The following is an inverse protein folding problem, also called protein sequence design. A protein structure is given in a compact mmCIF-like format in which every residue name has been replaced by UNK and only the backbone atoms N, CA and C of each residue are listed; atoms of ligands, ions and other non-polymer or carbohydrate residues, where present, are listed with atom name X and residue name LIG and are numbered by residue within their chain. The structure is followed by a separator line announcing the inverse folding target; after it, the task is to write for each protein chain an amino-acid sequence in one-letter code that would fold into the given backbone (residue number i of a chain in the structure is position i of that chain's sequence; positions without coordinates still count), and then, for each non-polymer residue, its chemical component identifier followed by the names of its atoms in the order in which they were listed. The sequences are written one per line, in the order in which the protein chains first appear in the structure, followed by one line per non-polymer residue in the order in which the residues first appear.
data_IF_831017158712
#
_entry.id   IF_831017158712
#
_cell.length_a   1.000
_cell.length_b   1.000
_cell.length_c   1.000
_cell.angle_alpha   90.00
_cell.angle_beta   90.00
_cell.angle_gamma   90.00
#
_symmetry.space_group_name_H-M   'P 1'
#
loop_
_entity.id
_entity.type
_entity.pdbx_description
1 polymer ?
#
# COMPACT_ATOMS: atom_id res chain seq x y z
N UNK A 1 -5.49 5.76 21.08
CA UNK A 1 -6.21 5.91 20.09
C UNK A 1 -6.99 4.34 19.53
N UNK A 2 -7.54 3.66 20.22
CA UNK A 2 -7.99 2.48 19.64
C UNK A 2 -7.94 2.06 17.96
N UNK A 3 -7.33 1.30 17.38
CA UNK A 3 -7.43 0.94 16.21
C UNK A 3 -8.30 -0.26 16.13
N UNK A 4 -8.53 0.32 14.93
CA UNK A 4 -9.96 -1.04 14.48
C UNK A 4 -9.62 -1.72 12.74
N UNK A 5 -9.29 -2.96 13.07
CA UNK A 5 -9.98 -3.41 11.29
C UNK A 5 -11.36 -3.11 11.17
N UNK A 6 -11.09 -2.74 9.90
CA UNK A 6 -12.68 -2.64 9.05
C UNK A 6 -12.67 -3.25 8.05
N UNK A 7 -14.27 -4.16 7.58
CA UNK A 7 -14.27 -4.62 6.51
C UNK A 7 -15.66 -4.19 5.57
N UNK A 8 -15.20 -3.54 5.00
CA UNK A 8 -16.46 -3.10 3.59
C UNK A 8 -16.64 -3.60 2.44
N UNK A 9 -17.67 -4.15 1.84
CA UNK A 9 -18.48 -4.78 0.76
C UNK A 9 -17.82 -3.66 -0.51
N UNK A 10 -17.16 -4.12 -1.37
CA UNK A 10 -17.40 -3.62 -2.61
C UNK A 10 -17.91 -4.33 -3.79
N UNK A 11 -18.52 -3.39 -4.00
CA UNK A 11 -19.45 -3.36 -5.78
C UNK A 11 -18.48 -3.24 -7.04
N UNK A 12 -17.72 -4.00 -7.54
CA UNK A 12 -17.06 -3.70 -8.50
C UNK A 12 -17.26 -3.47 -9.90
N UNK A 13 -18.67 -3.92 -10.16
CA UNK A 13 -19.13 -2.88 -11.52
C UNK A 13 -19.51 -1.29 -11.28
N UNK A 14 -20.00 -0.81 -9.88
CA UNK A 14 -20.00 0.60 -9.50
C UNK A 14 -18.68 0.91 -9.36
N UNK A 15 -17.57 0.30 -8.93
CA UNK A 15 -16.23 0.63 -8.63
C UNK A 15 -15.96 1.12 -10.22
N UNK A 16 -16.18 0.27 -11.17
CA UNK A 16 -15.16 0.34 -12.25
C UNK A 16 -15.95 1.89 -13.02
N UNK A 17 -17.26 1.58 -12.93
CA UNK A 17 -17.89 2.59 -13.31
C UNK A 17 -17.36 4.20 -13.28
N UNK A 18 -17.38 4.06 -11.70
CA UNK A 18 -16.73 5.42 -10.38
C UNK A 18 -15.35 6.10 -11.51
N UNK A 19 -14.74 4.77 -11.60
CA UNK A 19 -13.73 5.14 -12.09
C UNK A 19 -13.28 5.81 -13.55
N UNK A 20 -14.36 5.15 -14.29
CA UNK A 20 -14.47 5.36 -15.49
C UNK A 20 -14.83 6.99 -16.13
N UNK A 21 -15.99 7.17 -15.27
CA UNK A 21 -16.57 8.35 -15.41
C UNK A 21 -15.32 9.89 -14.43
N UNK A 22 -14.64 9.31 -13.34
CA UNK A 22 -14.24 10.13 -13.06
C UNK A 22 -12.32 10.04 -14.12
N UNK A 23 -12.33 9.42 -14.89
CA UNK A 23 -11.27 8.82 -15.31
C UNK A 23 -9.95 8.42 -14.08
N UNK A 24 -10.46 7.93 -13.78
CA UNK A 24 -9.35 7.78 -12.79
C UNK A 24 -9.23 5.91 -12.59
N UNK A 25 -9.43 5.28 -13.89
CA UNK A 25 -8.89 4.30 -13.98
C UNK A 25 -7.52 3.70 -14.07
N UNK A 26 -7.12 2.91 -13.62
CA UNK A 26 -5.62 2.18 -13.48
C UNK A 26 -5.73 0.38 -13.42
N UNK A 27 -4.67 -0.14 -13.21
CA UNK A 27 -4.08 -1.83 -13.33
C UNK A 27 -5.30 -2.33 -12.37
N UNK A 28 -5.07 -1.71 -11.31
CA UNK A 28 -5.27 -1.93 -9.63
C UNK A 28 -6.80 -1.47 -9.11
N UNK A 29 -7.03 -0.25 -9.44
CA UNK A 29 -8.33 0.19 -9.00
C UNK A 29 -7.97 1.22 -7.75
N UNK A 30 -6.79 1.58 -7.20
CA UNK A 30 -6.16 2.03 -5.96
C UNK A 30 -6.34 3.45 -6.03
N UNK A 31 -6.17 4.07 -6.78
CA UNK A 31 -6.62 5.25 -6.79
C UNK A 31 -8.47 5.67 -6.79
N UNK A 32 -8.91 5.04 -8.14
CA UNK A 32 -10.20 5.14 -7.95
C UNK A 32 -11.10 4.52 -6.44
N UNK A 33 -10.98 3.84 -5.74
CA UNK A 33 -10.72 3.56 -4.32
C UNK A 33 -10.78 4.32 -3.70
N UNK A 34 -9.46 5.42 -3.51
CA UNK A 34 -9.19 6.27 -2.68
C UNK A 34 -10.03 7.48 -2.84
N UNK A 35 -10.65 7.81 -3.81
CA UNK A 35 -11.14 8.83 -4.50
C UNK A 35 -12.38 8.58 -3.99
N UNK A 36 -13.06 7.50 -4.21
CA UNK A 36 -14.55 6.88 -3.59
C UNK A 36 -14.60 7.40 -2.66
N UNK A 37 -13.58 6.53 -1.41
CA UNK A 37 -13.48 6.32 -0.10
C UNK A 37 -13.59 7.65 0.83
N UNK A 38 -12.42 8.81 0.18
CA UNK A 38 -12.47 10.20 0.46
C UNK A 38 -13.95 10.65 0.01
N UNK A 39 -14.67 10.97 -0.74
CA UNK A 39 -15.64 11.46 -1.12
C UNK A 39 -17.34 10.91 -0.05
N UNK A 40 -16.95 9.22 -0.11
CA UNK A 40 -17.85 8.86 0.72
C UNK A 40 -17.98 8.85 2.28
N UNK A 41 -16.87 8.81 2.71
CA UNK A 41 -16.62 9.05 4.62
C UNK A 41 -15.36 10.14 4.71
N UNK A 42 -15.26 10.96 3.51
CA UNK A 42 -13.99 11.62 3.65
C UNK A 42 -13.17 11.52 4.89
N UNK A 43 -13.04 12.57 5.77
CA UNK A 43 -11.29 11.66 6.85
C UNK A 43 -11.77 10.59 7.77
N UNK A 44 -12.77 10.21 8.08
CA UNK A 44 -12.85 8.93 8.61
C UNK A 44 -13.12 7.99 7.41
N UNK A 45 -12.41 8.04 6.39
CA UNK A 45 -12.25 6.64 5.53
C UNK A 45 -11.06 5.91 5.66
N UNK A 46 -11.01 4.41 5.74
CA UNK A 46 -10.26 3.83 5.72
C UNK A 46 -8.83 3.74 5.60
N UNK A 47 -7.87 4.10 6.22
CA UNK A 47 -6.25 4.58 5.66
C UNK A 47 -5.39 3.75 6.81
N UNK A 48 -4.49 3.19 6.66
CA UNK A 48 -3.94 2.26 5.22
C UNK A 48 -5.25 1.14 4.87
N UNK A 49 -5.48 0.73 3.72
CA UNK A 49 -6.42 -0.36 3.15
C UNK A 49 -6.25 -1.59 2.24
N UNK A 50 -6.49 -2.09 2.02
CA UNK A 50 -5.99 -3.54 1.50
C UNK A 50 -7.70 -3.83 0.54
N UNK A 51 -7.53 -3.79 -1.12
CA UNK A 51 -8.34 -4.60 -1.50
C UNK A 51 -8.45 -5.48 -2.31
N UNK A 52 -9.36 -5.77 -2.02
CA UNK A 52 -9.42 -8.21 -2.56
C UNK A 52 -10.82 -8.28 -3.37
N UNK A 53 -10.30 -7.76 -4.67
CA UNK A 53 -11.63 -8.23 -5.39
C UNK A 53 -11.79 -9.57 -5.74
N UNK A 54 -10.73 -10.84 -5.70
CA UNK A 54 -11.05 -12.55 -6.07
C UNK A 54 -11.30 -12.93 -4.65
N UNK A 55 -11.76 -12.59 -3.56
CA UNK A 55 -11.79 -13.26 -2.28
C UNK A 55 -13.02 -14.16 -2.04
N UNK A 56 -12.71 -14.71 -1.56
CA UNK A 56 -13.79 -16.22 -1.82
C UNK A 56 -14.91 -16.03 -0.70
N UNK A 57 -15.26 -14.57 -0.45
CA UNK A 57 -16.22 -13.85 0.92
C UNK A 57 -16.72 -12.67 -0.24
N UNK A 58 -16.94 -12.79 -1.37
CA UNK A 58 -17.20 -11.52 -2.36
C UNK A 58 -15.94 -11.05 -2.02
N UNK A 59 -16.00 -9.80 -3.00
CA UNK A 59 -15.09 -8.31 -3.05
C UNK A 59 -15.64 -7.43 -2.17
N UNK A 60 -14.06 -7.04 -1.58
CA UNK A 60 -14.17 -6.27 -0.25
C UNK A 60 -12.69 -5.78 0.24
N UNK A 61 -12.86 -4.18 1.02
CA UNK A 61 -11.75 -4.03 1.48
C UNK A 61 -11.73 -4.11 3.03
N UNK A 62 -10.74 -4.61 3.26
CA UNK A 62 -9.98 -4.54 4.67
C UNK A 62 -8.98 -3.00 5.02
N UNK A 63 -9.38 -2.29 5.85
CA UNK A 63 -8.94 -0.92 6.30
C UNK A 63 -8.59 -0.94 7.79
N UNK A 64 -8.04 -0.06 8.04
CA UNK A 64 -7.59 0.55 9.30
C UNK A 64 -8.01 1.25 9.59
N UNK A 65 -9.15 1.90 10.73
CA UNK A 65 -9.56 3.35 11.24
C UNK A 65 -9.47 3.52 12.57
N UNK A 66 -8.51 5.05 12.96
CA UNK A 66 -8.44 5.27 14.32
C UNK A 66 -10.17 5.88 15.22
N UNK A 67 -10.55 6.21 14.27
CA UNK A 67 -11.86 6.39 14.82
C UNK A 67 -13.71 5.47 13.96
N UNK A 68 -13.71 4.90 14.45
CA UNK A 68 -14.63 3.84 14.35
C UNK A 68 -16.39 4.88 14.32
N UNK A 69 -16.39 5.47 15.02
CA UNK A 69 -17.88 6.10 15.47
C UNK A 69 -17.71 7.34 14.19
N UNK A 70 -17.00 7.99 14.01
CA UNK A 70 -16.58 8.65 12.40
C UNK A 70 -17.07 8.32 11.63
N UNK A 71 -16.54 6.63 11.51
CA UNK A 71 -16.99 6.24 10.10
C UNK A 71 -18.22 5.38 9.78
N UNK A 72 -18.54 4.97 11.00
CA UNK A 72 -20.19 4.79 11.24
C UNK A 72 -21.36 5.74 11.20
N UNK A 73 -20.81 7.28 11.23
CA UNK A 73 -21.66 8.34 11.00
C UNK A 73 -21.43 8.92 9.67
N UNK A 74 -20.46 8.72 9.20
CA UNK A 74 -20.28 9.18 7.49
C UNK A 74 -21.21 8.06 6.85
N UNK A 75 -20.90 6.81 7.71
CA UNK A 75 -21.91 5.59 6.87
C UNK A 75 -23.34 5.58 6.77
N UNK A 76 -24.20 6.19 8.41
CA UNK A 76 -25.37 6.54 8.20
C UNK A 76 -25.86 7.95 7.11
N UNK A 77 -24.94 8.32 6.49
CA UNK A 77 -25.27 9.85 5.91
C UNK A 77 -25.31 9.18 4.64
N UNK A 78 -26.60 9.40 3.44
CA UNK A 78 -26.80 9.40 2.29
C UNK A 78 -25.70 9.77 1.67
N UNK A 79 -24.97 8.97 0.12
CA UNK A 79 -24.15 8.90 -0.38
C UNK A 79 -24.66 10.40 -1.15
N UNK A 80 -23.66 11.55 -1.39
CA UNK A 80 -23.83 13.21 -2.06
C UNK A 80 -23.67 12.91 -3.50
N UNK A 81 -23.27 11.10 -3.95
CA UNK A 81 -23.33 11.42 -5.58
C UNK A 81 -23.88 9.82 -5.97
N UNK A 82 -24.65 9.70 -6.64
CA UNK A 82 -25.18 8.61 -7.43
C UNK A 82 -24.27 7.66 -7.68
N UNK A 83 -23.24 8.22 -7.92
CA UNK A 83 -22.13 6.82 -8.47
C UNK A 83 -21.76 6.03 -7.14
N UNK A 84 -21.88 6.53 -6.01
CA UNK A 84 -21.18 6.18 -4.82
C UNK A 84 -22.87 5.28 -3.85
N UNK A 85 -24.02 5.44 -4.45
CA UNK A 85 -25.06 4.67 -3.84
C UNK A 85 -24.76 3.19 -3.10
N UNK A 86 -24.60 2.76 -4.73
CA UNK A 86 -24.50 1.03 -4.36
C UNK A 86 -22.87 0.38 -4.54
N UNK A 87 -22.10 1.50 -4.36
CA UNK A 87 -20.65 1.14 -4.39
C UNK A 87 -20.07 0.27 -3.33
N UNK A 88 -20.34 0.99 -2.21
CA UNK A 88 -19.76 0.51 -0.83
C UNK A 88 -21.22 -0.29 -0.02
N UNK A 89 -20.66 -1.26 0.63
CA UNK A 89 -21.74 -2.02 1.70
C UNK A 89 -21.10 -1.64 3.03
N UNK A 90 -22.13 -1.65 4.27
CA UNK A 90 -21.77 -1.29 5.42
C UNK A 90 -20.83 -1.41 5.88
N UNK A 91 -19.92 -0.96 6.87
CA UNK A 91 -18.61 -0.94 7.22
C UNK A 91 -19.06 -2.38 8.41
N UNK A 92 -18.36 -3.10 8.72
CA UNK A 92 -17.71 -3.76 9.71
C UNK A 92 -16.82 -3.53 10.43
N UNK A 93 -17.10 -3.18 11.81
CA UNK A 93 -15.46 -2.80 12.66
C UNK A 93 -15.32 -3.88 13.70
N UNK A 94 -13.83 -4.33 13.79
CA UNK A 94 -13.37 -5.08 15.33
C UNK A 94 -12.00 -4.37 15.41
N UNK A 95 -12.34 -3.57 17.01
CA UNK A 95 -11.45 -3.48 17.40
C UNK A 95 -10.05 -4.60 17.45
N UNK A 96 -8.69 -3.63 17.19
CA UNK A 96 -7.41 -4.21 17.41
C UNK A 96 -7.77 -4.70 18.78
N UNK A 97 -6.20 -5.30 19.15
CA UNK A 97 -5.72 -4.92 20.68
C UNK A 97 -4.96 -4.24 21.19
N UNK A 98 -5.49 -3.30 22.06
CA UNK A 98 -4.99 -2.18 22.40
C UNK A 98 -3.90 -2.32 23.08
N UNK A 99 -2.99 -3.33 23.71
CA UNK A 99 -1.45 -3.56 23.91
C UNK A 99 -0.96 -4.42 23.02
N UNK A 100 0.37 -4.13 22.36
CA UNK A 100 1.25 -4.52 21.82
C UNK A 100 2.36 -5.29 22.83
N UNK A 101 2.86 -6.16 23.05
CA UNK A 101 3.87 -6.97 23.53
C UNK A 101 5.01 -6.74 22.98
N UNK A 102 6.17 -6.18 23.54
CA UNK A 102 7.85 -6.77 22.70
C UNK A 102 8.17 -7.94 23.06
N UNK A 103 8.80 -8.85 21.79
CA UNK A 103 8.68 -10.15 22.05
C UNK A 103 7.49 -10.92 21.05
N UNK A 104 6.20 -10.31 21.19
CA UNK A 104 5.53 -11.07 20.18
C UNK A 104 5.77 -11.04 18.99
N UNK A 105 5.83 -12.24 18.46
CA UNK A 105 5.80 -12.46 16.93
C UNK A 105 4.43 -13.05 16.48
N UNK A 106 4.53 -12.42 14.99
CA UNK A 106 2.99 -12.86 14.14
C UNK A 106 3.43 -12.91 12.80
N UNK A 107 2.63 -13.72 12.19
CA UNK A 107 2.78 -13.60 10.58
C UNK A 107 1.81 -12.37 10.30
N UNK A 108 2.18 -11.95 8.52
CA UNK A 108 2.26 -10.98 8.03
C UNK A 108 2.12 -11.61 6.73
N UNK A 109 0.87 -10.66 6.33
CA UNK A 109 0.55 -10.11 5.01
C UNK A 109 0.21 -8.87 4.71
N UNK A 110 1.26 -8.27 3.34
CA UNK A 110 1.92 -6.60 3.30
C UNK A 110 1.74 -6.92 1.40
N UNK A 111 1.56 -5.89 1.02
CA UNK A 111 1.08 -5.48 0.02
C UNK A 111 1.92 -4.25 -0.13
N UNK A 112 3.31 -3.82 -0.73
CA UNK A 112 3.87 -2.72 -0.77
C UNK A 112 4.68 -2.05 -2.73
N UNK A 113 4.78 -1.07 -2.41
CA UNK A 113 5.50 -0.58 -3.76
C UNK A 113 7.37 -0.55 -3.42
N UNK A 114 8.11 -1.13 -3.30
CA UNK A 114 9.36 -1.68 -3.04
C UNK A 114 10.10 -0.06 -4.13
N UNK A 115 9.84 1.33 -3.47
CA UNK A 115 10.83 2.09 -4.35
C UNK A 115 11.67 3.35 -2.91
N UNK A 116 12.64 3.66 -4.26
CA UNK A 116 13.80 4.66 -3.53
C UNK A 116 13.39 6.12 -4.30
N UNK A 117 13.51 6.63 -3.00
CA UNK A 117 13.49 8.07 -3.63
C UNK A 117 15.07 8.62 -4.14
N UNK A 118 15.23 9.68 -5.23
CA UNK A 118 16.42 10.30 -5.23
C UNK A 118 16.29 11.84 -4.77
N UNK A 119 17.27 12.29 -4.29
CA UNK A 119 17.48 14.07 -4.29
C UNK A 119 17.72 14.75 -5.99
N UNK A 120 17.44 15.71 -5.98
CA UNK A 120 17.42 16.14 -7.06
C UNK A 120 18.96 16.10 -7.75
N UNK A 121 20.10 15.97 -7.19
CA UNK A 121 21.43 15.86 -7.64
C UNK A 121 21.33 14.44 -8.44
N UNK A 122 20.82 13.61 -7.80
CA UNK A 122 20.84 12.19 -7.96
C UNK A 122 19.80 12.18 -9.27
N UNK A 123 18.92 12.74 -8.94
CA UNK A 123 17.64 12.73 -10.41
C UNK A 123 18.50 13.31 -11.53
N UNK A 124 19.39 14.52 -11.76
CA UNK A 124 19.82 15.17 -12.74
C UNK A 124 20.78 13.58 -13.40
N UNK A 125 22.00 13.20 -12.68
CA UNK A 125 22.55 12.64 -13.14
C UNK A 125 21.92 10.94 -13.60
N UNK A 126 21.16 10.50 -13.22
CA UNK A 126 20.55 9.30 -13.47
C UNK A 126 19.67 9.43 -15.14
N UNK A 127 19.48 11.00 -15.19
CA UNK A 127 18.74 11.19 -16.05
C UNK A 127 19.73 11.78 -17.56
N UNK A 128 20.88 12.05 -17.76
CA UNK A 128 21.40 11.66 -18.70
C UNK A 128 22.33 10.39 -18.88
N UNK A 129 21.69 9.24 -18.18
CA UNK A 129 22.20 7.86 -18.19
C UNK A 129 21.18 7.09 -19.25
N UNK A 130 21.64 6.98 -20.45
CA UNK A 130 20.77 6.15 -21.70
C UNK A 130 20.04 5.37 -21.43
N UNK A 131 20.58 4.58 -20.40
CA UNK A 131 20.51 3.32 -20.32
C UNK A 131 19.29 3.05 -18.93
N UNK A 132 19.17 4.21 -18.34
CA UNK A 132 18.55 4.16 -16.92
C UNK A 132 17.10 4.26 -16.58
N UNK A 133 16.90 3.14 -16.40
CA UNK A 133 15.09 2.89 -16.48
C UNK A 133 14.43 3.96 -15.91
N UNK A 134 13.62 4.67 -16.50
CA UNK A 134 12.89 5.97 -15.67
C UNK A 134 13.71 6.55 -15.10
N UNK A 135 14.88 6.81 -15.99
CA UNK A 135 15.65 8.03 -15.35
C UNK A 135 15.38 9.34 -14.97
N UNK A 136 14.12 9.92 -15.47
CA UNK A 136 13.59 10.99 -15.25
C UNK A 136 12.80 10.59 -13.85
N UNK A 137 12.27 10.36 -13.59
CA UNK A 137 11.47 9.71 -12.51
C UNK A 137 11.91 9.47 -11.28
N UNK A 138 11.54 10.90 -10.24
CA UNK A 138 12.07 10.76 -8.88
C UNK A 138 12.01 9.80 -7.17
N UNK A 139 11.53 8.85 -7.98
CA UNK A 139 11.62 7.57 -7.22
C UNK A 139 11.49 6.45 -8.43
N UNK A 140 11.92 5.20 -8.18
CA UNK A 140 12.33 4.06 -9.25
C UNK A 140 12.13 3.13 -8.16
N UNK A 141 12.13 1.83 -8.38
CA UNK A 141 11.69 0.32 -8.24
C UNK A 141 13.51 0.25 -7.29
N UNK A 142 13.23 -0.40 -6.10
CA UNK A 142 14.09 -0.50 -5.00
C UNK A 142 15.62 -1.72 -5.46
N UNK A 143 14.33 -2.61 -6.47
CA UNK A 143 15.58 -3.52 -6.97
C UNK A 143 16.05 -3.23 -8.51
N UNK A 144 15.55 -2.32 -9.03
CA UNK A 144 16.15 -1.80 -10.66
C UNK A 144 17.36 -0.81 -9.99
N UNK A 145 17.01 -0.40 -8.46
CA UNK A 145 18.13 0.48 -7.72
C UNK A 145 19.52 -0.47 -7.62
N UNK A 146 18.95 -1.56 -7.06
CA UNK A 146 20.15 -2.40 -6.80
C UNK A 146 21.00 -3.14 -8.07
N UNK A 147 20.12 -3.09 -9.24
CA UNK A 147 21.47 -3.20 -9.99
C UNK A 147 22.11 -2.01 -10.86
N UNK A 148 21.60 -1.04 -11.10
CA UNK A 148 22.17 0.22 -11.21
C UNK A 148 23.38 0.38 -10.60
N UNK A 149 23.26 -0.16 -8.86
CA UNK A 149 24.56 -0.05 -8.05
C UNK A 149 25.68 -0.81 -8.44
N UNK A 150 25.28 -2.01 -8.74
CA UNK A 150 25.75 -3.58 -9.33
C UNK A 150 26.86 -3.34 -10.40
N UNK A 151 25.73 -2.68 -11.44
CA UNK A 151 26.28 -2.73 -12.47
C UNK A 151 27.47 -1.50 -12.57
N UNK A 152 27.20 -0.25 -11.87
CA UNK A 152 28.07 0.84 -11.60
C UNK A 152 29.91 0.40 -11.10
N UNK A 153 29.51 -0.36 -10.19
CA UNK A 153 30.53 -1.50 -9.73
C UNK A 153 31.03 -2.33 -10.30
N UNK A 154 30.68 -2.48 -11.53
CA UNK A 154 31.60 -3.35 -12.69
C UNK A 154 30.98 -4.66 -12.50
N UNK A 155 29.94 -5.47 -11.60
CA UNK A 155 29.25 -6.07 -10.90
C UNK A 155 27.90 -7.15 -11.87
N UNK A 156 27.95 -8.12 -12.13
CA UNK A 156 26.91 -8.87 -13.00
C UNK A 156 25.54 -8.64 -12.20
N UNK A 157 24.17 -8.02 -12.72
CA UNK A 157 23.04 -7.69 -12.31
C UNK A 157 22.55 -8.63 -12.10
N UNK A 158 22.43 -9.98 -12.58
CA UNK A 158 21.87 -11.34 -12.46
C UNK A 158 21.83 -12.23 -11.29
N UNK A 159 23.49 -11.30 -10.58
CA UNK A 159 23.72 -11.76 -9.33
C UNK A 159 22.70 -11.18 -8.02
N UNK A 160 21.57 -9.98 -8.76
CA UNK A 160 20.60 -9.16 -7.81
C UNK A 160 19.44 -10.23 -7.31
N UNK A 161 19.32 -10.31 -6.55
CA UNK A 161 18.04 -11.28 -6.15
C UNK A 161 16.93 -10.12 -5.39
N UNK A 162 15.81 -10.33 -6.28
CA UNK A 162 14.61 -9.34 -6.04
C UNK A 162 13.90 -9.96 -4.53
N UNK A 163 13.56 -11.00 -4.25
CA UNK A 163 13.43 -11.18 -2.82
C UNK A 163 14.19 -10.35 -1.85
N UNK A 164 15.82 -11.01 -2.03
CA UNK A 164 16.34 -10.25 -0.99
C UNK A 164 16.50 -8.86 -1.07
N UNK A 165 16.54 -7.93 -1.92
CA UNK A 165 15.84 -6.68 -2.12
C UNK A 165 15.36 -6.15 -1.40
N UNK A 166 14.16 -6.78 -1.65
CA UNK A 166 12.37 -6.07 -1.52
C UNK A 166 12.96 -6.56 0.23
N UNK A 167 13.29 -7.76 0.60
CA UNK A 167 12.93 -7.98 2.27
C UNK A 167 13.66 -7.13 2.83
N UNK A 168 14.85 -7.03 2.52
CA UNK A 168 15.95 -5.75 3.45
C UNK A 168 15.32 -4.64 2.51
N UNK A 169 14.27 -4.05 1.94
CA UNK A 169 13.66 -3.01 1.81
C UNK A 169 12.38 -2.76 2.90
N UNK A 170 11.94 -3.85 3.03
CA UNK A 170 11.18 -3.80 4.19
C UNK A 170 11.23 -4.13 5.52
N UNK A 171 12.26 -4.70 5.68
CA UNK A 171 13.24 -4.71 6.93
C UNK A 171 13.55 -2.83 7.34
N UNK A 172 13.81 -2.04 6.71
CA UNK A 172 13.87 -0.89 6.91
C UNK A 172 12.92 0.04 7.34
N UNK A 173 11.89 -0.35 6.50
CA UNK A 173 10.87 -0.07 6.64
C UNK A 173 9.63 -0.24 8.51
N UNK A 174 10.13 -1.56 9.02
CA UNK A 174 9.61 -1.91 10.38
C UNK A 174 11.04 -1.76 11.26
N UNK A 175 11.63 -1.22 10.99
CA UNK A 175 12.88 -0.05 11.94
C UNK A 175 12.43 0.68 12.86
N UNK A 176 13.08 0.20 14.04
CA UNK A 176 12.17 0.82 15.66
C UNK A 176 10.51 0.56 15.87
N UNK A 177 10.36 -0.14 15.13
CA UNK A 177 8.62 -1.02 15.24
C UNK A 177 8.90 -2.43 15.47
N UNK A 178 9.50 -3.22 14.61
CA UNK A 178 9.60 -4.36 14.92
C UNK A 178 10.76 -5.50 13.76
N UNK A 179 11.24 -5.99 14.18
CA UNK A 179 11.92 -6.87 13.14
C UNK A 179 11.83 -8.32 12.22
N UNK A 180 11.83 -8.64 11.14
CA UNK A 180 11.47 -9.68 10.51
C UNK A 180 12.10 -10.76 10.84
N UNK A 181 11.33 -12.21 10.92
CA UNK A 181 12.05 -12.94 11.31
C UNK A 181 12.53 -13.95 10.13
N UNK A 182 11.36 -13.97 9.11
CA UNK A 182 11.17 -14.09 8.02
C UNK A 182 10.40 -13.55 6.64
N UNK A 183 10.76 -13.42 5.88
CA UNK A 183 10.03 -12.75 4.73
C UNK A 183 10.10 -13.43 3.06
N UNK A 184 9.47 -13.78 2.60
CA UNK A 184 9.05 -13.95 1.37
C UNK A 184 7.90 -13.26 0.21
N UNK A 185 8.63 -12.83 -0.73
CA UNK A 185 7.95 -12.39 -2.27
C UNK A 185 7.15 -13.20 -2.97
N UNK A 186 5.86 -13.26 -2.27
CA UNK A 186 4.69 -14.46 -2.52
C UNK A 186 4.02 -13.74 -4.24
N UNK A 187 3.88 -12.36 -4.30
CA UNK A 187 3.78 -12.02 -5.76
C UNK A 187 4.44 -10.89 -5.99
N UNK A 188 4.79 -10.74 -7.29
CA UNK A 188 5.51 -9.35 -7.89
C UNK A 188 4.41 -9.22 -9.30
N UNK A 189 4.61 -7.96 -9.74
CA UNK A 189 3.89 -7.65 -10.91
C UNK A 189 4.21 -6.08 -11.11
N UNK A 190 4.37 -5.82 -12.37
CA UNK A 190 4.57 -4.01 -12.49
C UNK A 190 2.84 -3.54 -13.39
N UNK A 191 2.80 -2.56 -11.93
CA UNK A 191 1.30 -2.07 -12.23
C UNK A 191 1.02 -0.47 -12.31
N UNK A 192 0.58 0.06 -13.22
CA UNK A 192 0.43 1.22 -13.93
C UNK A 192 -0.48 1.97 -12.80
N UNK A 193 0.15 2.64 -11.66
CA UNK A 193 -0.88 3.67 -10.92
C UNK A 193 -1.16 5.10 -11.03
N UNK A 194 -2.24 5.80 -10.82
CA UNK A 194 -2.24 7.24 -11.14
C UNK A 194 -1.47 7.68 -10.36
N UNK A 195 -1.04 8.99 -10.69
CA UNK A 195 -0.61 10.27 -9.59
C UNK A 195 -1.38 11.58 -9.75
N UNK A 196 -1.30 11.74 -8.77
CA UNK A 196 -1.96 13.62 -8.85
C UNK A 196 -0.57 14.44 -9.59
N UNK A 197 -1.27 15.07 -10.32
CA UNK A 197 0.08 15.82 -11.08
C UNK A 197 -0.47 17.43 -10.69
N UNK A 198 0.41 18.32 -10.25
CA UNK A 198 0.22 19.94 -9.65
C UNK A 198 0.42 20.81 -11.08
N UNK A 199 0.02 19.96 -12.19
CA UNK A 199 -0.35 20.84 -13.21
C UNK A 199 -1.21 22.04 -13.37
N UNK A 200 -1.08 23.04 -13.59
CA UNK A 200 -2.17 24.43 -13.45
C UNK A 200 -2.86 24.06 -14.67
N UNK A 201 -2.67 23.12 -16.02
CA UNK A 201 -3.18 22.75 -16.98
C UNK A 201 -3.34 21.52 -17.71
N UNK A 202 -4.15 20.76 -18.04
CA UNK A 202 -4.11 19.70 -18.69
C UNK A 202 -4.40 18.69 -17.95
N UNK A 203 -4.50 17.16 -18.15
CA UNK A 203 -4.61 16.24 -17.19
C UNK A 203 -4.26 16.14 -15.68
N UNK A 204 -5.05 16.15 -14.44
CA UNK A 204 -4.63 16.41 -13.09
C UNK A 204 -4.44 15.08 -13.02
N UNK A 205 -4.34 13.80 -13.48
CA UNK A 205 -3.48 12.99 -13.24
C UNK A 205 -2.54 12.28 -14.31
N UNK A 206 -1.56 11.77 -13.78
CA UNK A 206 -0.76 10.77 -14.76
C UNK A 206 -0.48 9.17 -14.50
N UNK A 207 -0.43 8.30 -15.84
CA UNK A 207 -0.06 6.76 -15.06
C UNK A 207 1.66 6.94 -15.07
N UNK A 208 1.72 6.45 -13.75
CA UNK A 208 2.56 5.57 -13.32
C UNK A 208 3.60 4.24 -13.37
N UNK A 209 4.30 3.85 -13.87
CA UNK A 209 4.43 2.05 -13.64
C UNK A 209 5.36 2.07 -12.38
N UNK A 210 5.38 0.93 -11.63
CA UNK A 210 6.21 0.94 -10.54
C UNK A 210 5.81 -1.14 -10.55
N UNK A 211 6.83 -1.13 -9.15
CA UNK A 211 6.80 -2.38 -8.57
C UNK A 211 5.56 -2.57 -7.52
N UNK A 212 4.62 -3.65 -7.62
CA UNK A 212 3.76 -4.38 -7.16
C UNK A 212 3.88 -5.40 -6.16
N UNK A 213 4.01 -5.40 -5.19
CA UNK A 213 4.82 -6.48 -4.51
C UNK A 213 3.99 -7.32 -3.41
N UNK A 214 3.73 -8.24 -3.39
CA UNK A 214 3.18 -8.88 -2.36
C UNK A 214 4.09 -9.72 -1.03
N UNK A 215 4.43 -9.51 0.26
CA UNK A 215 5.23 -10.04 1.14
C UNK A 215 5.06 -10.91 1.88
N UNK A 216 5.16 -11.47 2.19
CA UNK A 216 4.29 -12.42 3.75
C UNK A 216 5.50 -13.16 4.54
N UNK A 217 5.05 -13.41 5.78
CA UNK A 217 6.37 -13.77 6.70
C UNK A 217 6.51 -13.98 8.04
N UNK A 218 6.82 -14.11 8.92
CA UNK A 218 6.94 -13.40 10.32
C UNK A 218 7.60 -12.25 10.70
N UNK A 219 7.57 -11.24 11.91
CA UNK A 219 7.97 -10.44 12.56
C UNK A 219 7.68 -10.87 14.04
N UNK A 220 8.91 -10.17 15.22
CA UNK A 220 8.41 -9.63 16.16
C UNK A 220 8.87 -8.24 16.59
N UNK A 221 7.61 -7.88 17.33
CA UNK A 221 7.60 -6.62 18.32
C UNK A 221 8.59 -6.11 18.56
N UNK A 222 9.29 -5.31 18.16
CA UNK A 222 10.54 -4.79 19.20
C UNK A 222 10.20 -3.24 19.70
N UNK A 223 9.00 -2.37 19.70
CA UNK A 223 8.74 -0.97 20.40
C UNK A 223 6.86 -1.28 20.25
N UNK A 224 6.29 -1.66 21.11
CA UNK A 224 4.78 -1.79 21.13
C UNK A 224 3.83 -0.52 20.72
N UNK A 225 4.51 0.93 21.05
CA UNK A 225 4.10 1.90 20.27
C UNK A 225 4.43 2.51 19.17
N UNK A 226 5.63 2.16 18.57
CA UNK A 226 6.13 2.04 17.23
C UNK A 226 5.23 1.09 16.40
N UNK A 227 4.79 -0.06 17.10
CA UNK A 227 4.37 -1.16 15.88
C UNK A 227 2.68 -0.78 15.51
N UNK A 228 2.10 -0.14 16.65
CA UNK A 228 0.71 0.09 16.80
C UNK A 228 0.75 1.49 15.84
N UNK A 229 1.85 2.40 15.73
CA UNK A 229 1.78 3.80 15.21
C UNK A 229 2.20 2.98 13.46
N UNK A 230 2.87 2.46 13.07
CA UNK A 230 3.30 1.21 12.14
C UNK A 230 1.72 0.63 11.62
N UNK A 231 0.99 -0.09 12.26
CA UNK A 231 -0.45 -0.55 11.54
C UNK A 231 -1.27 0.20 11.22
N UNK A 232 -1.53 1.83 12.21
CA UNK A 232 -2.18 2.87 11.90
C UNK A 232 -2.04 3.76 10.81
N UNK A 233 -0.41 3.99 10.07
CA UNK A 233 0.28 4.57 9.43
C UNK A 233 -0.02 4.05 8.25
N UNK A 234 0.72 2.45 7.97
CA UNK A 234 0.73 1.48 6.71
C UNK A 234 2.63 1.71 6.96
N UNK A 235 2.73 0.79 6.54
CA UNK A 235 4.19 0.41 5.61
C UNK A 235 4.80 0.98 4.43
N UNK A 236 5.90 1.72 4.17
CA UNK A 236 6.01 2.53 3.10
C UNK A 236 5.43 3.58 2.42
N UNK A 237 4.94 3.66 1.13
CA UNK A 237 4.22 4.43 0.64
C UNK A 237 2.73 4.16 -0.51
N UNK A 238 1.95 5.20 -0.64
CA UNK A 238 0.64 4.76 -1.07
C UNK A 238 0.00 3.94 -0.46
N UNK A 239 0.10 4.04 1.12
CA UNK A 239 -0.50 3.69 2.45
C UNK A 239 -2.59 3.66 1.66
N UNK A 240 -2.74 5.39 1.32
CA UNK A 240 -4.28 5.62 0.62
C UNK A 240 -4.48 5.03 -0.31
N UNK A 241 -3.58 4.02 -0.76
CA UNK A 241 -4.30 3.52 -2.93
C UNK A 241 -4.21 2.07 -2.40
N UNK A 242 -4.04 1.29 -1.75
CA UNK A 242 -4.59 0.00 -1.61
C UNK A 242 -2.91 -0.61 -1.32
N UNK A 243 -1.97 0.24 -0.84
CA UNK A 243 -0.80 -0.82 -0.20
C UNK A 243 -0.36 -0.51 1.21
N UNK A 244 0.21 -0.87 1.56
CA UNK A 244 1.37 -0.71 2.88
C UNK A 244 0.35 -0.98 4.23
N UNK A 245 -0.87 -1.38 4.08
CA UNK A 245 -2.26 -2.23 5.12
C UNK A 245 -0.99 -3.77 5.42
N UNK A 246 -0.78 -3.39 6.46
CA UNK A 246 0.41 -4.62 7.30
C UNK A 246 -0.84 -5.58 8.01
N UNK A 247 -1.09 -6.86 7.59
CA UNK A 247 -1.97 -8.06 8.27
C UNK A 247 -1.32 -8.87 8.39
N UNK A 248 -1.82 -9.27 9.92
CA UNK A 248 -1.47 -9.74 10.71
C UNK A 248 -2.47 -10.98 11.00
N UNK A 249 -1.45 -12.45 11.50
CA UNK A 249 -1.82 -13.87 11.83
C UNK A 249 -1.43 -14.28 12.68
N UNK A 250 -1.99 -15.26 13.84
CA UNK A 250 -1.16 -15.94 14.20
C UNK A 250 0.20 -16.67 14.03
N UNK A 251 1.42 -16.48 14.46
CA UNK A 251 2.60 -16.76 13.76
C UNK A 251 2.35 -18.19 13.00
N UNK A 252 2.62 -18.70 11.97
CA UNK A 252 2.69 -20.14 11.59
C UNK A 252 3.21 -21.00 12.53
N UNK A 253 2.37 -22.47 12.75
CA UNK A 253 3.44 -23.26 13.79
C UNK A 253 4.91 -23.07 12.83
N UNK A 254 6.06 -22.98 13.51
CA UNK A 254 6.80 -23.79 12.96
C UNK A 254 7.10 -25.30 12.74
N UNK A 255 6.86 -25.36 11.18
CA UNK A 255 7.16 -26.97 10.85
C UNK A 255 8.39 -27.11 10.30
#
# INVERSE_FOLDING_TARGET
MSLHLVRIGIAPCDLAIFAAERRLSDDDAGYALHAALAARFGDAAPRPFRYLPDHARGPHLLGYVGDPAALEEAAALPPTEGLLADLFGMPQSQAMPETWREGARYGFDVRVRPVVRFGKSVRAARADRPDAWQGRAGEIDAYVRACERVAAEGGDTRTVDRETVYTAWLARRLEGAATLDDATLRMFQRSRTRRSTHAAKGARTHSVEGPDAVMTGTLTVTDPQGFAKLLSGGVGRHAAFGFGMLLLSPPGRAG
#
